data_IF_668702098873
#
_entry.id   IF_668702098873
#
_cell.length_a   1.000
_cell.length_b   1.000
_cell.length_c   1.000
_cell.angle_alpha   90.00
_cell.angle_beta   90.00
_cell.angle_gamma   90.00
#
_symmetry.space_group_name_H-M   'P 1'
#
loop_
_entity.id
_entity.type
_entity.pdbx_description
1 polymer ?
#
# COMPACT_ATOMS: atom_id res chain seq x y z
N UNK A 1 13.31 22.04 -7.46
CA UNK A 1 12.43 20.97 -6.00
C UNK A 1 11.41 20.87 -5.51
N UNK A 2 10.50 19.49 -6.17
CA UNK A 2 9.62 19.26 -5.42
C UNK A 2 9.11 17.87 -4.60
N UNK A 3 8.33 17.78 -3.04
CA UNK A 3 8.16 16.80 -2.38
C UNK A 3 7.22 15.73 -3.59
N UNK A 4 7.98 14.61 -2.94
CA UNK A 4 6.77 13.43 -4.04
C UNK A 4 6.86 12.59 -2.95
N UNK A 5 5.59 11.90 -2.77
CA UNK A 5 4.91 10.58 -2.23
C UNK A 5 4.81 9.64 -2.77
N UNK A 6 5.49 8.54 -3.03
CA UNK A 6 4.88 7.53 -3.99
C UNK A 6 4.64 6.76 -3.30
N UNK A 7 3.44 6.12 -3.37
CA UNK A 7 2.52 5.50 -2.44
C UNK A 7 2.03 3.88 -2.83
N UNK A 8 2.85 2.63 -2.53
CA UNK A 8 1.85 1.68 -2.87
C UNK A 8 0.66 1.26 -1.92
N UNK A 9 -0.41 1.17 -3.21
CA UNK A 9 -1.60 1.29 -2.07
C UNK A 9 -1.73 -0.08 -1.37
N UNK A 10 -2.51 -0.06 -0.68
CA UNK A 10 -2.64 -1.43 0.28
C UNK A 10 -3.49 -2.59 0.05
N UNK A 11 -3.61 -2.91 -1.83
CA UNK A 11 -4.35 -3.64 -2.26
C UNK A 11 -4.07 -5.32 -1.64
N UNK A 12 -3.00 -5.78 -1.01
CA UNK A 12 -3.44 -6.71 -0.60
C UNK A 12 -3.64 -6.94 1.00
N UNK A 13 -2.94 -5.87 1.68
CA UNK A 13 -4.15 -5.67 3.15
C UNK A 13 -5.49 -5.33 3.02
N UNK A 14 -5.92 -4.87 2.22
CA UNK A 14 -7.74 -4.95 1.93
C UNK A 14 -8.33 -6.29 1.50
N UNK A 15 -7.02 -7.38 1.07
CA UNK A 15 -7.94 -8.42 0.60
C UNK A 15 -7.67 -9.99 1.95
N UNK A 16 -6.99 -9.16 3.45
CA UNK A 16 -6.82 -9.50 4.31
C UNK A 16 -4.90 -10.52 4.03
N UNK A 17 -4.53 -10.34 3.06
CA UNK A 17 -3.46 -10.53 2.51
C UNK A 17 -2.46 -9.36 3.06
N UNK A 18 -0.68 -9.78 2.02
CA UNK A 18 0.06 -9.13 2.38
C UNK A 18 0.93 -9.53 1.25
N UNK A 19 1.53 -8.03 0.37
CA UNK A 19 2.24 -7.83 -0.81
C UNK A 19 3.82 -8.32 0.08
N UNK A 20 4.40 -9.22 -0.19
CA UNK A 20 6.05 -9.21 -0.08
C UNK A 20 7.03 -9.06 -0.64
N UNK A 21 7.18 -8.88 -2.07
CA UNK A 21 7.81 -8.52 -2.62
C UNK A 21 8.17 -6.71 -2.80
N UNK A 22 9.23 -6.28 -2.84
CA UNK A 22 9.74 -4.71 -3.00
C UNK A 22 8.84 -4.05 -4.28
N UNK A 23 8.33 -2.84 -3.71
CA UNK A 23 7.80 -2.31 -4.98
C UNK A 23 8.68 -1.65 -5.76
N UNK A 24 9.37 -2.43 -6.74
CA UNK A 24 10.85 -1.85 -7.43
C UNK A 24 10.30 -1.34 -8.52
N UNK A 25 8.99 -1.13 -8.67
CA UNK A 25 9.06 0.07 -10.23
C UNK A 25 9.09 1.05 -9.49
N UNK A 26 8.46 1.34 -8.31
CA UNK A 26 7.94 2.69 -7.82
C UNK A 26 9.27 2.98 -7.13
N UNK A 27 10.25 2.05 -6.46
CA UNK A 27 11.74 2.27 -5.92
C UNK A 27 12.18 3.17 -7.40
N UNK A 28 12.39 2.58 -8.42
CA UNK A 28 13.28 3.10 -9.72
C UNK A 28 12.69 4.36 -9.53
N UNK A 29 11.23 5.15 -9.77
CA UNK A 29 10.63 6.27 -10.09
C UNK A 29 10.76 6.86 -9.19
N UNK A 30 11.01 6.89 -7.59
CA UNK A 30 11.81 7.60 -6.33
C UNK A 30 13.16 7.64 -6.51
N UNK A 31 14.43 6.84 -6.98
CA UNK A 31 15.57 7.13 -7.47
C UNK A 31 15.93 8.21 -8.67
N UNK A 32 15.15 7.62 -9.80
CA UNK A 32 14.68 8.82 -11.09
C UNK A 32 15.17 10.38 -10.33
N UNK A 33 13.61 10.63 -9.70
CA UNK A 33 12.85 11.78 -9.18
C UNK A 33 14.11 12.21 -8.33
N UNK A 34 15.15 11.75 -7.57
CA UNK A 34 16.16 11.97 -6.69
C UNK A 34 17.22 12.83 -7.57
N UNK A 35 17.23 11.74 -8.68
CA UNK A 35 18.54 12.38 -9.08
C UNK A 35 18.88 13.22 -10.25
N UNK A 36 17.23 13.66 -10.40
CA UNK A 36 16.45 15.19 -11.06
C UNK A 36 16.20 16.15 -10.14
N UNK A 37 16.72 15.99 -8.48
CA UNK A 37 17.07 17.23 -8.02
C UNK A 37 15.52 17.07 -6.96
N UNK A 38 14.47 16.24 -6.88
CA UNK A 38 13.53 16.30 -6.08
C UNK A 38 13.54 15.68 -5.15
N UNK A 39 12.31 15.85 -3.89
CA UNK A 39 12.72 15.10 -2.91
C UNK A 39 11.33 14.00 -2.61
N UNK A 40 12.00 12.93 -3.06
CA UNK A 40 11.36 11.44 -3.25
C UNK A 40 11.30 10.80 -2.40
N UNK A 41 10.16 9.97 -1.69
CA UNK A 41 9.99 9.14 -0.61
C UNK A 41 8.97 7.89 -1.33
N UNK A 42 8.98 6.76 -0.92
CA UNK A 42 8.09 5.45 -0.90
C UNK A 42 7.35 5.47 0.52
N UNK A 43 5.98 5.29 0.44
CA UNK A 43 5.28 5.12 1.22
C UNK A 43 4.78 3.52 1.14
N UNK A 44 5.23 2.46 1.50
CA UNK A 44 4.46 0.87 1.46
C UNK A 44 3.17 0.86 2.49
N UNK A 45 1.97 1.27 1.99
CA UNK A 45 0.61 0.66 2.86
C UNK A 45 0.13 -0.19 2.69
N UNK A 46 0.52 -0.94 1.96
CA UNK A 46 0.42 -2.42 1.81
C UNK A 46 1.06 -3.50 2.79
N UNK A 47 2.52 -2.76 2.91
CA UNK A 47 3.01 -3.14 4.11
C UNK A 47 2.31 -3.66 5.70
N UNK A 48 2.77 -5.10 5.99
CA UNK A 48 1.91 -5.87 6.87
C UNK A 48 2.76 -6.45 8.34
N UNK A 49 3.44 -5.82 8.81
CA UNK A 49 4.07 -7.00 9.79
C UNK A 49 3.47 -8.04 11.00
N UNK A 50 3.60 -9.11 9.94
CA UNK A 50 2.58 -10.40 10.04
C UNK A 50 3.38 -11.62 9.51
N UNK A 51 3.55 -12.91 10.28
CA UNK A 51 4.30 -13.61 9.68
C UNK A 51 2.89 -15.04 8.77
N UNK A 52 1.37 -14.38 8.80
CA UNK A 52 0.81 -15.06 8.38
C UNK A 52 0.06 -14.88 6.59
N UNK A 53 0.07 -16.27 5.76
CA UNK A 53 0.41 -15.98 4.80
C UNK A 53 -1.39 -16.84 4.25
N UNK A 54 -1.92 -15.72 3.47
CA UNK A 54 -3.11 -16.50 2.83
C UNK A 54 -2.86 -17.31 1.84
N UNK A 55 -3.41 -18.49 2.08
CA UNK A 55 -3.26 -19.21 0.86
C UNK A 55 -4.12 -18.79 -0.34
N UNK A 56 -3.30 -18.99 -1.83
CA UNK A 56 -3.27 -17.73 -2.81
C UNK A 56 -5.00 -18.58 -3.21
N UNK A 57 -5.36 -19.46 -3.06
CA UNK A 57 -6.44 -19.88 -3.57
C UNK A 57 -7.96 -19.36 -2.73
N UNK A 58 -7.26 -18.51 -1.15
CA UNK A 58 -8.04 -18.01 -0.70
C UNK A 58 -8.23 -16.29 -0.84
N UNK A 59 -7.12 -15.96 -1.68
CA UNK A 59 -7.11 -14.38 -1.52
C UNK A 59 -8.32 -13.77 -2.13
N UNK A 60 -9.38 -14.49 -2.93
CA UNK A 60 -10.43 -13.83 -3.75
C UNK A 60 -11.61 -13.96 -3.21
N UNK A 61 -11.22 -14.73 -1.49
CA UNK A 61 -12.42 -15.13 -0.70
C UNK A 61 -12.74 -13.82 0.14
N UNK A 62 -11.68 -12.72 0.13
CA UNK A 62 -11.98 -11.36 0.90
C UNK A 62 -12.23 -10.31 -0.58
N UNK A 63 -13.09 -10.86 -1.72
CA UNK A 63 -13.46 -9.69 -2.36
C UNK A 63 -14.55 -9.23 -2.26
N UNK A 64 -15.26 -9.99 -1.37
CA UNK A 64 -16.46 -9.47 -1.10
C UNK A 64 -16.29 -7.95 0.20
N UNK A 65 -15.49 -8.37 1.19
CA UNK A 65 -14.43 -7.66 2.29
C UNK A 65 -14.38 -6.71 1.10
N UNK A 66 -13.24 -6.57 0.59
CA UNK A 66 -12.72 -5.32 -0.26
C UNK A 66 -13.87 -4.41 -1.00
N UNK A 67 -14.71 -4.50 -1.35
CA UNK A 67 -16.21 -3.91 -1.92
C UNK A 67 -16.40 -3.45 -0.72
N UNK A 68 -17.31 -4.10 0.32
CA UNK A 68 -17.69 -3.50 1.66
C UNK A 68 -16.43 -2.19 1.92
N UNK A 69 -14.84 -2.89 2.00
CA UNK A 69 -14.46 -1.83 3.20
C UNK A 69 -14.63 -0.04 2.10
N UNK A 70 -14.61 -0.05 0.92
CA UNK A 70 -15.03 1.39 0.09
C UNK A 70 -16.35 1.96 0.45
N UNK A 71 -16.83 0.97 1.12
CA UNK A 71 -18.36 1.58 2.34
C UNK A 71 -18.20 2.03 3.42
N UNK A 72 -17.10 1.82 3.74
CA UNK A 72 -16.72 2.15 5.56
C UNK A 72 -16.34 3.28 5.49
N UNK A 73 -16.81 4.59 5.60
CA UNK A 73 -15.98 5.23 5.61
C UNK A 73 -15.19 5.61 6.87
N UNK A 74 -15.59 5.00 7.87
CA UNK A 74 -14.66 5.08 9.67
C UNK A 74 -13.76 4.00 9.80
N UNK A 75 -13.46 3.52 8.73
CA UNK A 75 -12.42 2.00 8.72
C UNK A 75 -11.29 2.86 9.44
N UNK A 76 -10.69 2.00 9.99
CA UNK A 76 -9.10 2.27 10.82
C UNK A 76 -7.96 2.46 9.69
N UNK A 77 -8.47 2.08 8.79
CA UNK A 77 -7.09 2.27 7.35
C UNK A 77 -7.11 3.43 7.09
N UNK A 78 -8.30 4.35 7.28
CA UNK A 78 -8.88 5.98 6.88
C UNK A 78 -7.88 6.53 7.46
N UNK A 79 -7.89 6.13 8.96
CA UNK A 79 -7.35 7.09 9.91
C UNK A 79 -6.28 6.98 10.00
N UNK A 80 -5.51 6.06 9.57
CA UNK A 80 -3.75 5.90 9.37
C UNK A 80 -3.28 7.22 8.35
N UNK A 81 -4.20 7.78 7.54
CA UNK A 81 -3.58 9.04 6.75
C UNK A 81 -3.83 10.38 7.29
N UNK A 82 -4.24 11.07 8.40
CA UNK A 82 -5.19 11.12 8.35
C UNK A 82 -3.80 12.53 10.04
N UNK A 83 -3.22 11.82 10.11
CA UNK A 83 -1.87 12.67 11.17
C UNK A 83 -1.32 13.27 10.45
N UNK A 84 -1.35 14.93 10.58
CA UNK A 84 -0.97 15.97 9.60
C UNK A 84 0.26 16.35 10.83
#
# INVERSE_FOLDING_TARGET
MTKVLLVNPPFYRLLESHYNANSLGIAYVASYLNSHGHNAWLYNADFLNRKGFLNQKNLFKGFDNYKKFFQDEENELWKEVVEK
#
